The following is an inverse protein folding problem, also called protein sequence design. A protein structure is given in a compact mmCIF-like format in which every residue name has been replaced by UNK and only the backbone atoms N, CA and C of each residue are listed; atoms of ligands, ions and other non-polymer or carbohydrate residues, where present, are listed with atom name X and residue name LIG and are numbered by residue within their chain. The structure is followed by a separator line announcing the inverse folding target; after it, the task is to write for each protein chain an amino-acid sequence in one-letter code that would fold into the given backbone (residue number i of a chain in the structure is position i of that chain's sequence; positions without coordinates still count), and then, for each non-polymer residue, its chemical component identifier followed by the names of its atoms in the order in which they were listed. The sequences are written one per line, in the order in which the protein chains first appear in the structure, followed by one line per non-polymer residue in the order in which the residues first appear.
data_IF_642280769194
#
_entry.id   IF_642280769194
#
_cell.length_a   1.000
_cell.length_b   1.000
_cell.length_c   1.000
_cell.angle_alpha   90.00
_cell.angle_beta   90.00
_cell.angle_gamma   90.00
#
_symmetry.space_group_name_H-M   'P 1'
#
loop_
_entity.id
_entity.type
_entity.pdbx_description
1 polymer ?
#
# COMPACT_ATOMS: atom_id res chain seq x y z
N UNK A 1 12.47 -0.31 -8.37
CA UNK A 1 12.28 -1.61 -7.46
C UNK A 1 12.38 -2.94 -7.85
N UNK A 2 12.77 -3.97 -7.14
CA UNK A 2 12.83 -5.25 -7.69
C UNK A 2 12.05 -5.98 -6.54
N UNK A 3 11.35 -6.68 -6.49
CA UNK A 3 10.30 -7.50 -5.24
C UNK A 3 10.70 -8.87 -5.51
N UNK A 4 9.96 -9.81 -4.78
CA UNK A 4 10.03 -11.25 -5.06
C UNK A 4 8.88 -12.31 -4.41
N UNK A 5 8.24 -12.88 -5.41
CA UNK A 5 7.27 -14.33 -4.53
C UNK A 5 8.38 -15.62 -4.52
N UNK A 6 7.39 -16.51 -5.11
CA UNK A 6 8.91 -17.63 -6.06
C UNK A 6 9.47 -16.99 -6.88
N UNK A 7 8.70 -16.16 -7.75
CA UNK A 7 9.09 -15.54 -8.72
C UNK A 7 9.46 -14.13 -8.60
N UNK A 8 10.49 -13.32 -9.14
CA UNK A 8 11.12 -12.28 -9.46
C UNK A 8 10.07 -11.64 -9.92
N UNK A 9 9.66 -10.43 -9.58
CA UNK A 9 9.35 -9.25 -10.29
C UNK A 9 10.17 -8.30 -10.34
N UNK A 10 10.56 -7.65 -11.05
CA UNK A 10 11.19 -6.26 -11.73
C UNK A 10 10.46 -5.05 -12.46
N UNK A 11 10.56 -4.12 -11.48
CA UNK A 11 9.50 -2.73 -12.12
C UNK A 11 10.70 -2.78 -13.25
N UNK A 12 10.27 -2.70 -14.77
CA UNK A 12 10.78 -2.01 -15.89
C UNK A 12 10.05 -1.05 -16.41
N UNK A 13 10.97 -0.23 -17.13
CA UNK A 13 9.98 0.80 -18.31
C UNK A 13 8.97 0.68 -18.80
N UNK A 14 9.07 -0.84 -19.29
CA UNK A 14 7.99 -1.71 -20.08
C UNK A 14 6.70 -1.98 -19.14
N UNK A 15 6.78 -1.89 -17.93
CA UNK A 15 5.09 -2.17 -17.03
C UNK A 15 4.91 -0.84 -16.41
N UNK A 16 3.84 0.04 -17.22
CA UNK A 16 3.24 1.77 -17.26
C UNK A 16 2.77 1.41 -15.70
N UNK A 17 2.39 0.24 -15.45
CA UNK A 17 1.55 0.35 -13.56
C UNK A 17 1.23 -0.54 -13.00
N UNK A 18 1.49 -1.10 -12.42
CA UNK A 18 1.45 -2.22 -10.83
C UNK A 18 0.45 -2.84 -10.08
N UNK A 19 -0.35 -3.00 -10.70
CA UNK A 19 -1.56 -3.68 -9.97
C UNK A 19 -1.10 -4.29 -8.76
N UNK A 20 -2.08 -3.47 -7.56
CA UNK A 20 -1.58 -4.11 -6.18
C UNK A 20 -3.42 -5.04 -5.87
N UNK A 21 -3.48 -5.90 -5.88
CA UNK A 21 -4.81 -6.63 -5.37
C UNK A 21 -5.29 -6.06 -3.91
N UNK A 22 -6.30 -5.65 -3.55
CA UNK A 22 -6.39 -4.88 -2.55
C UNK A 22 -7.51 -5.68 -2.07
N UNK A 23 -8.22 -6.82 -2.26
CA UNK A 23 -9.47 -7.89 -1.71
C UNK A 23 -9.66 -8.25 -0.56
N UNK A 24 -7.96 -8.99 -0.15
CA UNK A 24 -7.44 -9.56 0.77
C UNK A 24 -7.35 -8.35 2.13
N UNK A 25 -8.26 -8.02 2.42
CA UNK A 25 -8.59 -6.59 3.17
C UNK A 25 -9.60 -6.77 3.95
N UNK A 26 -9.48 -6.81 5.46
CA UNK A 26 -10.50 -6.94 6.05
C UNK A 26 -11.41 -6.19 6.69
N UNK A 27 -11.00 -4.77 6.23
CA UNK A 27 -11.95 -3.37 6.38
C UNK A 27 -12.31 -3.19 5.04
N UNK A 28 -11.59 -3.67 4.25
CA UNK A 28 -11.77 -2.96 2.69
C UNK A 28 -12.95 -3.94 1.84
N UNK A 29 -13.06 -5.31 1.98
CA UNK A 29 -13.94 -6.47 1.27
C UNK A 29 -15.06 -7.23 3.00
N UNK A 30 -16.23 -7.14 2.07
CA UNK A 30 -16.66 -7.61 3.58
C UNK A 30 -17.02 -9.10 3.28
N UNK A 31 -16.55 -9.76 1.88
CA UNK A 31 -16.85 -11.51 1.46
C UNK A 31 -15.23 -11.71 2.14
N UNK A 32 -13.95 -11.01 2.54
CA UNK A 32 -12.65 -11.44 3.08
C UNK A 32 -13.15 -11.13 4.77
N UNK A 33 -13.76 -10.24 5.04
CA UNK A 33 -13.46 -9.95 6.29
C UNK A 33 -14.38 -11.36 6.79
N UNK A 34 -15.68 -11.29 6.19
CA UNK A 34 -16.77 -12.95 6.88
C UNK A 34 -15.42 -14.09 7.07
N UNK A 35 -14.89 -14.21 5.93
CA UNK A 35 -14.21 -15.72 5.96
C UNK A 35 -12.83 -15.75 7.04
N UNK A 36 -12.31 -14.42 7.33
CA UNK A 36 -11.68 -14.70 8.08
C UNK A 36 -11.99 -14.86 9.87
N UNK A 37 -12.98 -14.11 10.01
CA UNK A 37 -13.74 -14.05 11.11
C UNK A 37 -14.64 -15.46 11.46
N UNK A 38 -14.76 -16.16 10.58
CA UNK A 38 -15.50 -17.44 10.44
C UNK A 38 -14.31 -18.73 10.78
N UNK A 39 -13.20 -18.14 10.32
CA UNK A 39 -11.51 -18.93 10.37
C UNK A 39 -11.50 -19.41 9.13
N UNK A 40 -12.32 -19.15 8.16
CA UNK A 40 -12.53 -20.12 6.67
C UNK A 40 -11.65 -19.73 6.43
N UNK A 41 -10.20 -19.40 6.54
CA UNK A 41 -8.96 -19.66 5.51
C UNK A 41 -8.59 -19.89 3.89
N UNK A 42 -9.57 -21.50 4.21
CA UNK A 42 -9.64 -21.89 2.63
C UNK A 42 -10.06 -21.06 1.56
N UNK A 43 -10.90 -20.51 1.87
CA UNK A 43 -11.97 -19.20 1.08
C UNK A 43 -11.41 -18.34 0.82
N UNK A 44 -10.82 -17.90 1.49
CA UNK A 44 -9.82 -16.28 2.06
C UNK A 44 -8.80 -16.73 0.77
N UNK A 45 -7.87 -17.89 0.66
CA UNK A 45 -6.87 -18.19 -0.09
C UNK A 45 -7.57 -17.89 -1.67
N UNK A 46 -8.83 -18.51 -2.04
CA UNK A 46 -9.70 -17.89 -3.06
C UNK A 46 -9.51 -16.92 -3.85
N UNK A 47 -10.04 -15.89 -2.24
CA UNK A 47 -9.84 -14.19 -2.70
C UNK A 47 -8.04 -13.79 -3.48
N UNK A 48 -7.52 -14.06 -2.83
CA UNK A 48 -6.22 -14.26 -3.41
C UNK A 48 -5.93 -14.69 -4.68
N UNK A 49 -6.37 -15.85 -4.82
CA UNK A 49 -5.68 -16.51 -6.38
C UNK A 49 -6.53 -15.72 -7.38
N UNK A 50 -7.64 -15.50 -6.76
CA UNK A 50 -8.63 -14.96 -8.41
C UNK A 50 -8.09 -13.27 -8.50
N UNK A 51 -7.45 -12.92 -7.74
CA UNK A 51 -7.12 -11.39 -7.83
C UNK A 51 -5.64 -11.80 -8.71
N UNK A 52 -4.64 -12.64 -8.46
CA UNK A 52 -3.61 -13.12 -9.62
C UNK A 52 -3.60 -13.23 -10.74
N UNK A 53 -4.86 -14.60 -10.77
CA UNK A 53 -5.34 -14.87 -12.06
C UNK A 53 -6.10 -13.78 -12.95
N UNK A 54 -6.58 -12.33 -12.12
CA UNK A 54 -7.23 -11.22 -12.71
C UNK A 54 -5.93 -10.25 -13.02
N UNK A 55 -4.55 -10.51 -12.61
CA UNK A 55 -3.69 -9.66 -12.62
C UNK A 55 -3.33 -8.62 -12.39
N UNK A 56 -3.44 -9.26 -10.56
CA UNK A 56 -2.62 -8.37 -9.50
C UNK A 56 -1.37 -9.21 -9.54
N UNK A 57 -0.39 -8.03 -9.19
CA UNK A 57 1.20 -8.30 -9.44
C UNK A 57 1.83 -8.22 -8.69
N UNK A 58 1.26 -7.92 -7.39
CA UNK A 58 1.28 -7.77 -5.80
C UNK A 58 -0.16 -7.91 -5.16
N UNK A 59 -0.30 -8.89 -4.02
CA UNK A 59 -1.51 -8.92 -3.44
C UNK A 59 -1.03 -8.04 -1.70
N UNK A 60 -1.92 -7.15 -1.63
CA UNK A 60 -2.36 -6.11 -0.07
C UNK A 60 -2.74 -7.45 0.73
N UNK A 61 -2.45 -7.59 2.30
CA UNK A 61 -2.62 -8.64 3.13
C UNK A 61 -3.15 -7.53 3.89
N UNK A 62 -4.70 -7.00 4.53
CA UNK A 62 -4.67 -6.18 5.57
C UNK A 62 -5.63 -7.46 6.42
N UNK A 63 -5.28 -7.54 7.92
CA UNK A 63 -6.07 -8.14 9.15
C UNK A 63 -6.53 -7.51 10.23
N UNK A 64 -6.04 -5.96 10.10
CA UNK A 64 -6.52 -5.17 11.33
C UNK A 64 -8.17 -5.09 11.25
N UNK A 65 -8.43 -5.98 12.37
CA UNK A 65 -9.85 -5.96 13.26
C UNK A 65 -10.10 -5.88 14.60
N UNK A 66 -11.03 -5.43 15.18
CA UNK A 66 -11.13 -5.18 16.89
C UNK A 66 -11.51 -6.81 17.22
N UNK A 67 -11.55 -7.47 16.52
CA UNK A 67 -12.44 -8.96 16.92
C UNK A 67 -11.38 -10.22 16.62
N UNK A 68 -9.98 -9.46 15.40
CA UNK A 68 -9.39 -10.49 15.07
C UNK A 68 -7.99 -10.59 15.91
N UNK A 69 -7.36 -11.48 16.31
CA UNK A 69 -6.28 -11.52 16.60
C UNK A 69 -5.46 -11.26 15.28
N UNK A 70 -4.52 -10.37 14.95
CA UNK A 70 -4.04 -9.44 13.73
C UNK A 70 -2.72 -10.61 13.19
N UNK A 71 -1.96 -10.57 14.42
CA UNK A 71 -0.83 -11.10 14.47
C UNK A 71 -0.94 -12.50 14.21
N UNK A 72 -1.85 -13.52 14.61
CA UNK A 72 -1.97 -14.72 14.47
C UNK A 72 -2.43 -15.16 13.04
N UNK A 73 -3.39 -13.71 12.63
CA UNK A 73 -4.11 -14.08 11.40
C UNK A 73 -3.25 -13.91 10.00
N UNK A 74 -2.44 -13.15 10.37
CA UNK A 74 -1.49 -12.68 9.62
C UNK A 74 -0.06 -13.19 9.17
N UNK A 75 0.05 -14.28 10.28
CA UNK A 75 1.27 -15.25 10.41
C UNK A 75 0.61 -16.63 9.28
N UNK A 76 -0.74 -16.92 10.10
CA UNK A 76 -1.06 -17.94 9.24
C UNK A 76 -2.10 -17.70 7.66
N UNK A 77 -1.92 -16.36 7.32
CA UNK A 77 -2.47 -16.33 6.20
C UNK A 77 -1.34 -16.37 4.91
N UNK A 78 -0.34 -15.63 5.55
CA UNK A 78 0.95 -15.42 4.62
C UNK A 78 1.60 -16.43 4.92
N UNK A 79 1.72 -17.86 5.35
CA UNK A 79 2.29 -19.35 5.51
C UNK A 79 1.32 -20.17 4.63
N UNK A 80 -0.18 -19.74 4.32
CA UNK A 80 -1.11 -20.19 3.56
C UNK A 80 -0.97 -20.36 2.19
N UNK A 81 -0.51 -18.76 2.06
CA UNK A 81 -0.74 -17.89 0.78
C UNK A 81 1.10 -18.55 0.09
N UNK A 82 2.05 -18.48 0.79
CA UNK A 82 3.46 -19.07 0.35
C UNK A 82 3.53 -20.79 0.35
N UNK A 83 2.00 -21.45 0.93
CA UNK A 83 2.06 -22.82 0.54
C UNK A 83 1.37 -23.34 -0.84
N UNK A 84 1.01 -21.95 -1.67
CA UNK A 84 -0.18 -22.18 -3.30
C UNK A 84 0.82 -21.83 -4.38
N UNK A 85 1.47 -22.54 -4.90
CA UNK A 85 2.37 -22.02 -6.02
C UNK A 85 1.66 -20.64 -6.74
N UNK A 86 0.74 -21.11 -7.54
CA UNK A 86 0.23 -20.06 -8.25
C UNK A 86 -0.02 -18.24 -7.53
N UNK A 87 0.11 -18.47 -6.37
CA UNK A 87 -0.09 -17.22 -5.46
C UNK A 87 1.34 -16.93 -5.12
N UNK A 88 1.93 -17.32 -4.34
CA UNK A 88 3.18 -17.62 -4.38
C UNK A 88 4.46 -17.48 -4.98
N UNK A 89 4.37 -17.45 -6.56
CA UNK A 89 4.79 -16.75 -7.62
C UNK A 89 4.87 -14.96 -7.28
N UNK A 90 3.96 -14.18 -7.26
CA UNK A 90 3.41 -12.37 -6.83
C UNK A 90 4.82 -12.32 -5.37
N UNK A 91 5.03 -11.01 -5.38
CA UNK A 91 5.39 -10.64 -4.03
C UNK A 91 3.81 -10.13 -3.06
N UNK A 92 3.99 -9.90 -2.14
CA UNK A 92 2.93 -9.27 -1.34
C UNK A 92 3.59 -7.84 -0.15
N UNK A 93 1.93 -7.10 -0.08
CA UNK A 93 2.20 -6.02 0.56
C UNK A 93 1.73 -6.36 1.86
N UNK A 94 2.37 -6.52 2.95
CA UNK A 94 1.99 -6.69 4.62
C UNK A 94 1.02 -5.46 4.94
N UNK A 95 0.13 -5.37 4.93
CA UNK A 95 -0.39 -4.19 5.37
C UNK A 95 -1.08 -4.17 6.89
N UNK A 96 -0.81 -3.46 7.72
CA UNK A 96 -1.54 -2.94 9.26
C UNK A 96 -0.63 -1.39 9.49
N UNK A 97 -1.79 -1.10 10.39
CA UNK A 97 -1.60 0.36 11.23
C UNK A 97 -0.91 -0.39 12.50
N UNK A 98 -0.44 -1.39 12.95
CA UNK A 98 0.42 -2.16 14.27
C UNK A 98 1.19 -2.78 13.14
N UNK A 99 2.78 -2.25 13.81
CA UNK A 99 3.70 -2.90 13.46
C UNK A 99 3.62 -4.40 13.89
N UNK A 100 3.94 -4.08 15.31
CA UNK A 100 4.46 -5.94 15.19
C UNK A 100 3.41 -7.27 14.64
N UNK A 101 2.00 -6.63 13.66
CA UNK A 101 1.46 -7.17 12.54
C UNK A 101 2.49 -7.03 11.43
N UNK A 102 3.18 -6.16 11.39
CA UNK A 102 3.97 -6.00 10.15
C UNK A 102 5.02 -6.62 10.15
N UNK A 103 5.61 -6.83 11.57
CA UNK A 103 6.99 -7.82 11.30
C UNK A 103 6.33 -9.26 11.75
N UNK A 104 5.15 -9.50 12.31
CA UNK A 104 4.77 -10.95 12.13
C UNK A 104 4.73 -11.44 10.43
N UNK A 105 4.05 -10.88 9.59
CA UNK A 105 3.49 -10.91 7.99
C UNK A 105 5.18 -11.21 7.53
N UNK A 106 6.23 -10.24 8.05
CA UNK A 106 7.53 -10.21 7.55
C UNK A 106 7.99 -11.51 7.47
N UNK A 107 7.72 -12.05 9.31
CA UNK A 107 8.95 -13.31 9.40
C UNK A 107 8.53 -14.73 8.71
N UNK A 108 7.44 -14.23 7.84
CA UNK A 108 6.32 -15.58 7.86
C UNK A 108 6.48 -15.69 6.02
N UNK A 109 7.14 -14.41 5.39
CA UNK A 109 7.46 -14.45 3.91
C UNK A 109 8.56 -14.67 3.27
N UNK A 110 8.82 -15.27 2.74
CA UNK A 110 10.28 -15.60 1.82
C UNK A 110 10.92 -15.19 1.37
N UNK A 111 9.98 -14.20 0.37
CA UNK A 111 10.36 -13.32 -0.85
C UNK A 111 10.69 -11.69 -0.33
N UNK A 112 11.15 -11.13 -1.48
CA UNK A 112 11.10 -9.37 -1.06
C UNK A 112 9.77 -8.74 -1.10
N UNK A 113 8.79 -8.43 -0.31
CA UNK A 113 7.71 -7.66 0.05
C UNK A 113 8.26 -6.17 0.21
N UNK A 114 6.71 -5.91 0.56
CA UNK A 114 6.54 -4.38 0.85
C UNK A 114 6.38 -4.44 2.49
N UNK A 115 5.68 -3.35 2.83
CA UNK A 115 5.41 -2.95 4.50
C UNK A 115 4.56 -1.48 3.69
N UNK A 116 3.28 -2.07 4.34
CA UNK A 116 2.07 -0.92 4.22
C UNK A 116 1.30 -0.63 5.05
N UNK A 117 2.18 0.35 6.11
CA UNK A 117 3.12 1.24 5.64
C UNK A 117 3.42 2.34 7.35
N UNK A 118 5.04 3.04 6.55
CA UNK A 118 5.02 3.88 8.10
C UNK A 118 4.66 4.92 7.74
N UNK A 119 4.86 6.07 8.42
CA UNK A 119 4.83 7.33 8.72
C UNK A 119 5.25 8.45 9.54
N UNK A 120 5.30 9.60 9.50
CA UNK A 120 6.22 10.49 10.32
C UNK A 120 5.14 11.13 11.52
N UNK A 121 3.96 10.12 11.63
CA UNK A 121 2.34 10.67 13.02
C UNK A 121 3.37 10.12 14.16
N UNK A 122 4.07 9.10 14.64
CA UNK A 122 4.65 8.95 15.70
C UNK A 122 5.97 9.37 15.86
N UNK A 123 6.53 10.77 15.14
CA UNK A 123 7.36 11.68 15.12
C UNK A 123 8.49 10.54 14.36
N UNK A 124 9.65 11.62 14.16
CA UNK A 124 11.11 11.17 13.52
C UNK A 124 11.48 9.89 14.17
N UNK A 125 11.67 9.61 15.06
CA UNK A 125 12.54 8.40 16.29
C UNK A 125 11.77 7.33 15.71
N UNK A 126 10.40 7.00 15.88
CA UNK A 126 10.01 5.80 15.76
C UNK A 126 9.55 5.49 14.07
N UNK A 127 9.56 6.14 13.19
CA UNK A 127 9.52 6.24 11.88
C UNK A 127 10.76 5.88 11.51
N UNK A 128 12.13 6.20 11.97
CA UNK A 128 13.61 5.60 11.75
C UNK A 128 13.71 4.45 12.34
N UNK A 129 13.09 4.14 13.73
CA UNK A 129 13.14 2.96 14.41
C UNK A 129 12.48 1.61 13.18
N UNK A 130 11.62 2.08 12.75
CA UNK A 130 10.67 1.46 11.40
C UNK A 130 11.71 1.25 10.61
N UNK A 131 11.98 2.25 10.22
CA UNK A 131 12.56 1.95 8.50
C UNK A 131 13.91 0.63 8.81
N UNK A 132 14.50 1.12 9.56
CA UNK A 132 15.78 0.04 10.08
C UNK A 132 15.27 -0.78 10.33
N UNK A 133 14.12 -1.55 10.92
CA UNK A 133 13.81 -2.41 11.31
C UNK A 133 12.91 -3.62 9.60
N UNK A 134 12.91 -2.42 9.22
CA UNK A 134 12.33 -2.97 7.68
C UNK A 134 13.89 -2.82 6.38
N UNK A 135 14.31 -2.59 6.87
CA UNK A 135 15.72 -2.97 6.29
C UNK A 135 16.52 -4.10 6.59
N UNK A 136 16.46 -4.45 7.93
CA UNK A 136 16.74 -5.94 8.08
C UNK A 136 16.15 -6.68 8.00
N UNK A 137 14.95 -6.72 7.33
CA UNK A 137 14.00 -7.69 6.24
C UNK A 137 13.96 -7.58 5.28
N UNK A 138 15.29 -6.69 4.63
CA UNK A 138 15.06 -6.53 3.36
C UNK A 138 13.85 -6.25 2.28
N UNK A 139 13.11 -5.30 3.06
CA UNK A 139 11.64 -5.30 2.53
C UNK A 139 11.31 -4.06 2.02
N UNK A 140 10.66 -3.49 0.36
CA UNK A 140 10.28 -2.30 0.43
C UNK A 140 9.05 -1.58 1.30
N UNK A 141 9.03 -0.49 0.97
CA UNK A 141 8.16 0.13 2.04
C UNK A 141 7.37 1.41 1.39
N UNK A 142 5.81 1.48 1.20
CA UNK A 142 5.15 2.18 1.62
C UNK A 142 5.10 3.60 2.99
N UNK A 143 5.44 4.61 2.32
CA UNK A 143 5.83 6.24 3.34
C UNK A 143 3.78 6.91 2.99
N UNK A 144 3.24 6.94 4.12
CA UNK A 144 2.09 7.89 4.06
C UNK A 144 2.74 8.83 4.39
N UNK A 145 1.58 9.91 3.38
CA UNK A 145 1.68 11.40 3.21
C UNK A 145 0.78 11.80 4.99
N UNK A 146 1.49 11.05 6.11
CA UNK A 146 0.82 12.07 7.44
C UNK A 146 1.85 11.92 8.14
N UNK A 147 1.93 13.42 9.19
CA UNK A 147 2.83 13.59 10.24
C UNK A 147 2.45 13.83 11.34
N UNK A 148 3.57 14.36 12.25
CA UNK A 148 2.96 14.90 13.81
C UNK A 148 1.86 15.82 13.99
N UNK A 149 1.31 16.69 12.64
CA UNK A 149 0.33 17.61 12.47
C UNK A 149 -0.68 16.74 11.72
N UNK A 150 -1.15 15.55 10.96
CA UNK A 150 -1.91 14.96 10.84
C UNK A 150 -1.97 14.56 9.58
N UNK A 151 -2.86 13.95 8.78
CA UNK A 151 -2.73 13.40 7.27
C UNK A 151 -3.04 14.33 6.34
N UNK A 152 -1.90 14.53 5.56
CA UNK A 152 -1.94 15.61 4.00
C UNK A 152 -2.92 15.43 3.36
N UNK A 153 -4.00 16.36 3.76
CA UNK A 153 -4.95 16.80 2.53
C UNK A 153 -5.07 17.34 1.24
N UNK A 154 -3.96 18.80 0.91
CA UNK A 154 -3.28 19.42 0.12
C UNK A 154 -2.22 19.03 -0.56
N UNK A 155 -1.83 19.49 -1.91
CA UNK A 155 -1.12 19.20 -2.29
C UNK A 155 0.08 19.46 -1.75
N UNK A 156 0.58 20.56 -1.11
CA UNK A 156 1.55 21.02 -0.73
C UNK A 156 2.19 20.48 0.57
N UNK A 157 0.90 19.72 1.51
CA UNK A 157 1.71 19.06 2.35
C UNK A 157 1.97 17.79 2.24
N UNK A 158 1.18 17.68 1.14
CA UNK A 158 1.51 15.75 0.71
C UNK A 158 2.98 16.01 0.01
N UNK A 159 3.49 17.10 -0.78
CA UNK A 159 4.36 17.36 -0.40
C UNK A 159 5.76 17.28 0.56
N UNK A 160 5.40 18.33 1.01
CA UNK A 160 5.95 18.40 2.14
C UNK A 160 6.60 17.17 3.10
N UNK A 161 5.55 16.55 3.40
CA UNK A 161 5.68 15.30 3.98
C UNK A 161 6.30 14.32 2.91
N UNK A 162 6.48 14.30 1.85
CA UNK A 162 7.16 12.91 1.06
C UNK A 162 8.86 13.52 1.04
N UNK A 163 8.69 14.62 1.01
CA UNK A 163 10.07 15.23 0.48
C UNK A 163 10.81 15.06 2.23
N UNK A 164 10.53 15.80 3.42
CA UNK A 164 10.85 15.21 4.55
C UNK A 164 11.18 14.02 5.21
N UNK A 165 10.40 13.01 4.69
CA UNK A 165 10.50 11.37 4.94
C UNK A 165 11.51 10.48 3.85
N UNK A 166 11.78 11.34 3.02
CA UNK A 166 13.03 11.29 1.98
C UNK A 166 13.57 11.37 2.41
N UNK A 167 14.07 12.89 2.88
CA UNK A 167 15.51 13.22 3.49
C UNK A 167 15.73 12.22 4.22
N UNK A 168 14.94 12.05 5.33
CA UNK A 168 14.93 11.39 6.60
C UNK A 168 15.60 9.49 6.28
N UNK A 169 14.94 9.04 5.75
CA UNK A 169 15.28 7.58 4.58
C UNK A 169 16.43 7.22 4.14
N UNK A 170 17.14 8.66 3.05
CA UNK A 170 18.32 8.60 2.44
C UNK A 170 19.27 9.31 3.06
N UNK A 171 19.11 9.77 4.38
CA UNK A 171 20.05 9.86 5.33
C UNK A 171 21.53 8.99 5.54
N UNK A 172 22.37 9.66 5.99
CA UNK A 172 24.05 8.75 6.58
C UNK A 172 22.91 7.67 7.64
N UNK A 173 22.10 8.43 8.33
CA UNK A 173 22.01 7.07 9.54
C UNK A 173 20.78 6.42 9.25
N UNK A 174 19.85 6.31 8.18
CA UNK A 174 19.34 5.46 7.87
C UNK A 174 19.74 4.48 6.50
N UNK A 175 19.91 5.43 5.47
CA UNK A 175 20.60 4.65 4.10
C UNK A 175 19.74 3.30 3.66
N UNK A 176 18.48 4.14 3.56
CA UNK A 176 17.39 3.34 2.79
C UNK A 176 17.19 3.20 1.27
N UNK A 177 17.22 2.24 0.35
CA UNK A 177 17.42 2.01 -1.12
C UNK A 177 16.32 3.04 -1.62
N UNK A 178 16.69 4.06 -2.03
CA UNK A 178 15.50 4.94 -2.61
C UNK A 178 14.55 4.07 -3.72
N UNK A 179 15.29 3.27 -4.05
CA UNK A 179 14.20 2.50 -5.26
C UNK A 179 13.19 1.35 -4.88
N UNK A 180 13.32 1.19 -3.27
CA UNK A 180 12.56 0.72 -2.34
C UNK A 180 11.53 1.30 -1.58
N UNK A 181 11.28 2.70 -1.77
CA UNK A 181 10.45 3.94 -1.15
C UNK A 181 9.01 4.13 -1.84
N UNK A 182 7.73 4.11 -1.15
CA UNK A 182 6.68 4.45 -2.15
C UNK A 182 6.42 5.26 -1.36
N UNK A 183 6.00 6.07 -2.11
CA UNK A 183 5.16 7.45 -1.35
C UNK A 183 3.42 6.93 -1.76
N UNK A 184 2.29 7.14 -0.61
CA UNK A 184 1.23 7.05 -0.87
C UNK A 184 0.75 8.75 -0.34
N UNK A 185 0.46 9.64 -1.17
CA UNK A 185 0.13 11.02 -1.14
C UNK A 185 -1.54 11.19 -0.62
N UNK A 186 -2.15 9.74 0.02
CA UNK A 186 -3.52 10.11 0.18
C UNK A 186 -4.22 10.06 -0.94
N UNK A 187 -5.01 8.93 -1.38
CA UNK A 187 -6.27 9.03 -2.58
C UNK A 187 -7.08 8.90 -1.32
N UNK A 188 -7.92 10.40 -1.22
CA UNK A 188 -9.14 10.77 -0.39
C UNK A 188 -10.33 11.04 -1.08
N UNK A 189 -11.37 10.38 -0.37
CA UNK A 189 -12.71 10.38 -0.92
C UNK A 189 -12.83 11.85 -1.54
N UNK A 190 -13.80 11.85 -2.76
CA UNK A 190 -14.35 13.05 -3.62
C UNK A 190 -15.90 13.15 -3.63
N UNK A 191 -16.79 13.96 -4.16
CA UNK A 191 -18.09 13.91 -4.06
C UNK A 191 -19.27 13.93 -2.69
N UNK A 192 -18.23 14.15 -1.94
CA UNK A 192 -18.87 13.94 -0.23
C UNK A 192 -20.10 15.05 0.13
N UNK A 193 -20.09 15.90 -1.09
CA UNK A 193 -20.42 17.24 -0.76
C UNK A 193 -20.23 18.73 0.39
N UNK A 194 -19.07 18.36 0.85
CA UNK A 194 -17.83 19.28 1.26
C UNK A 194 -17.13 19.69 0.47
N UNK A 195 -17.01 20.95 -0.12
CA UNK A 195 -16.18 21.62 -1.08
C UNK A 195 -14.85 22.34 -1.22
N UNK A 196 -14.59 21.92 0.75
CA UNK A 196 -12.61 21.10 0.86
C UNK A 196 -12.47 20.06 0.19
N UNK A 197 -13.28 19.04 -0.20
CA UNK A 197 -13.13 17.67 -0.82
C UNK A 197 -12.91 17.67 -2.08
N UNK A 198 -13.61 18.95 -3.03
CA UNK A 198 -13.42 18.98 -4.29
C UNK A 198 -12.39 18.59 -5.04
N UNK A 199 -10.84 19.14 -4.10
CA UNK A 199 -9.84 18.80 -4.75
C UNK A 199 -8.71 17.87 -5.02
N UNK A 200 -8.95 16.99 -4.06
CA UNK A 200 -8.46 16.25 -3.26
C UNK A 200 -7.62 15.10 -4.47
N UNK A 201 -8.36 14.61 -5.42
CA UNK A 201 -8.41 14.04 -6.97
C UNK A 201 -6.90 14.85 -7.28
N UNK A 202 -7.10 16.03 -7.89
CA UNK A 202 -6.06 16.55 -8.19
C UNK A 202 -4.88 16.58 -7.71
N UNK A 203 -4.87 17.46 -5.84
CA UNK A 203 -4.12 17.57 -5.41
C UNK A 203 -3.03 16.40 -5.27
N UNK A 204 -3.89 15.07 -5.15
CA UNK A 204 -2.98 13.89 -5.45
C UNK A 204 -2.07 14.01 -6.59
N UNK A 205 -2.73 13.81 -7.84
CA UNK A 205 -1.77 13.98 -9.11
C UNK A 205 -1.07 14.97 -9.26
N UNK A 206 -0.88 16.49 -9.06
CA UNK A 206 0.12 17.66 -8.49
C UNK A 206 1.22 17.09 -7.73
N UNK A 207 0.58 16.64 -6.67
CA UNK A 207 1.75 15.72 -5.47
C UNK A 207 2.61 14.76 -6.02
N UNK A 208 1.80 14.07 -6.84
CA UNK A 208 2.87 13.22 -7.63
C UNK A 208 3.65 13.27 -8.03
N UNK A 209 3.42 14.19 -9.29
CA UNK A 209 4.14 14.76 -10.25
C UNK A 209 5.45 15.25 -9.50
N UNK A 210 4.96 16.39 -8.60
CA UNK A 210 6.26 17.14 -7.68
C UNK A 210 7.38 15.73 -7.05
N UNK A 211 6.39 15.35 -6.42
CA UNK A 211 7.54 14.05 -5.43
C UNK A 211 8.06 13.25 -6.56
N UNK A 212 7.66 12.55 -7.08
CA UNK A 212 8.85 12.06 -8.38
C UNK A 212 9.61 12.95 -8.95
N UNK A 213 9.70 14.07 -9.28
CA UNK A 213 11.09 15.14 -9.66
C UNK A 213 11.99 15.25 -8.53
N UNK A 214 11.15 15.20 -7.00
CA UNK A 214 12.12 15.83 -6.03
C UNK A 214 12.53 14.72 -5.45
N UNK A 215 12.14 13.35 -5.19
CA UNK A 215 12.81 12.04 -4.52
C UNK A 215 13.11 11.08 -5.92
N UNK A 216 14.08 11.59 -6.20
CA UNK A 216 14.67 10.39 -7.36
C UNK A 216 14.53 8.38 -6.96
N UNK A 217 14.23 7.73 -7.97
CA UNK A 217 13.89 6.32 -7.83
C UNK A 217 12.97 5.57 -6.82
N UNK A 218 12.08 6.64 -6.26
CA UNK A 218 11.14 6.71 -5.06
C UNK A 218 9.83 6.52 -6.41
N UNK A 219 8.88 5.99 -6.01
CA UNK A 219 7.59 5.15 -6.66
C UNK A 219 6.50 6.18 -6.03
N UNK A 220 5.36 6.03 -7.09
CA UNK A 220 4.20 6.24 -6.06
C UNK A 220 2.89 5.35 -5.93
N UNK A 221 2.19 5.22 -5.15
CA UNK A 221 1.11 4.43 -4.77
C UNK A 221 0.24 5.13 -4.08
N UNK A 222 -1.37 4.54 -4.24
CA UNK A 222 -2.72 4.95 -3.69
C UNK A 222 -3.54 3.83 -4.10
N UNK A 223 -4.09 4.29 -2.35
CA UNK A 223 -5.83 3.24 -1.80
C UNK A 223 -6.69 3.68 -3.35
N UNK A 224 -6.65 3.46 -4.40
CA UNK A 224 -7.67 3.76 -5.79
C UNK A 224 -9.11 3.75 -5.28
N UNK A 225 -9.59 2.78 -4.62
CA UNK A 225 -11.25 2.47 -3.95
C UNK A 225 -11.47 3.76 -3.28
N UNK A 226 -10.98 4.32 -2.14
CA UNK A 226 -11.13 5.41 -1.72
C UNK A 226 -11.66 6.60 -2.31
N UNK A 227 -11.03 6.76 -3.60
CA UNK A 227 -11.73 7.85 -4.29
C UNK A 227 -13.07 8.00 -4.46
N UNK A 228 -13.86 6.53 -4.51
CA UNK A 228 -15.17 6.74 -4.83
C UNK A 228 -15.93 6.25 -4.18
N UNK A 229 -15.49 6.41 -2.66
CA UNK A 229 -16.26 6.05 -1.07
C UNK A 229 -17.26 6.33 -1.25
N UNK A 230 -17.87 7.75 -1.63
CA UNK A 230 -19.08 8.66 -1.85
C UNK A 230 -20.30 7.70 -2.36
N UNK A 231 -19.98 6.59 -3.74
CA UNK A 231 -20.72 5.90 -4.58
C UNK A 231 -20.28 4.43 -4.24
N UNK A 232 -20.58 4.14 -3.19
CA UNK A 232 -20.42 2.27 -2.60
C UNK A 232 -21.86 1.98 -3.03
N UNK A 233 -22.07 1.07 -3.73
CA UNK A 233 -23.17 0.62 -4.46
C UNK A 233 -23.66 0.95 -5.68
N UNK A 234 -22.22 1.93 -6.68
CA UNK A 234 -23.09 2.20 -7.83
C UNK A 234 -21.52 1.85 -9.22
N UNK A 235 -21.24 0.17 -8.74
CA UNK A 235 -19.80 -0.14 -9.12
C UNK A 235 -19.46 0.54 -10.57
N UNK A 236 -20.31 0.69 -11.47
CA UNK A 236 -20.13 1.09 -12.74
C UNK A 236 -19.86 2.35 -12.82
N UNK A 237 -20.60 3.35 -12.07
CA UNK A 237 -19.68 5.20 -11.54
C UNK A 237 -18.39 4.87 -10.99
N UNK A 238 -17.82 4.11 -10.45
CA UNK A 238 -16.77 3.48 -9.25
C UNK A 238 -15.80 3.44 -10.48
N UNK A 239 -15.61 2.29 -10.90
CA UNK A 239 -14.88 1.69 -12.35
C UNK A 239 -14.74 2.84 -13.10
N UNK A 240 -15.48 3.83 -14.00
CA UNK A 240 -15.85 4.88 -14.51
C UNK A 240 -14.64 6.08 -14.07
N UNK A 241 -14.86 6.27 -12.36
CA UNK A 241 -13.74 7.20 -11.59
C UNK A 241 -12.55 6.92 -11.43
N UNK A 242 -12.25 5.71 -11.43
CA UNK A 242 -11.14 5.10 -11.12
C UNK A 242 -10.10 4.82 -12.40
N UNK A 243 -10.60 4.78 -13.53
CA UNK A 243 -10.31 4.92 -15.07
C UNK A 243 -9.80 6.31 -15.61
N UNK A 244 -10.87 7.01 -14.86
CA UNK A 244 -10.23 8.08 -15.36
C UNK A 244 -9.20 9.11 -14.49
N UNK A 245 -9.58 8.67 -13.27
CA UNK A 245 -8.27 8.88 -12.68
C UNK A 245 -6.72 8.31 -12.64
N UNK A 246 -6.78 7.17 -13.12
CA UNK A 246 -5.74 6.46 -13.49
C UNK A 246 -5.13 6.85 -14.79
N UNK A 247 -5.71 7.32 -15.68
CA UNK A 247 -5.70 8.11 -16.98
C UNK A 247 -4.98 9.45 -17.01
N UNK A 248 -5.07 10.17 -15.89
CA UNK A 248 -4.49 11.37 -15.12
C UNK A 248 -3.64 11.05 -14.69
N UNK A 249 -3.42 10.50 -13.44
CA UNK A 249 -2.31 10.02 -12.63
C UNK A 249 -1.09 9.17 -13.20
N UNK A 250 -1.41 8.47 -14.02
CA UNK A 250 -0.33 7.84 -15.00
C UNK A 250 0.83 8.52 -15.64
N UNK A 251 -0.33 9.81 -16.16
CA UNK A 251 0.51 10.21 -17.14
C UNK A 251 1.69 11.25 -16.68
N UNK A 252 1.79 11.13 -15.36
CA UNK A 252 2.82 12.41 -14.63
C UNK A 252 3.53 11.30 -13.89
N UNK A 253 3.38 10.25 -14.21
CA UNK A 253 4.41 9.79 -13.19
C UNK A 253 5.69 8.70 -14.25
#
# INVERSE_FOLDING_TARGET
MILSGLEMFRLTPEIPFVNVGERCNIAGSARFSKLVKENNFTEAVDVARKQVESGAQIIDINMDDGLVDGVKAMKKFVQLLASEPDIAKVPMMIDSSKFEIIQAGLQCFQGKCLVNSISLKGGEQEFIKQAKEIMRYGAGVVIMAFDEQGQAASRDEKVRICQRAYKILTSNEVQFPPEDIIFDPNILTICTGIAEHNHYGVDFIEAAEIIVKSCPYAHISGGLSNLSFAFRGVDELRDAMHSVFLYHAISVL
#
